data_IF_247684349223
#
_entry.id   IF_247684349223
#
_cell.length_a   1.000
_cell.length_b   1.000
_cell.length_c   1.000
_cell.angle_alpha   90.00
_cell.angle_beta   90.00
_cell.angle_gamma   90.00
#
_symmetry.space_group_name_H-M   'P 1'
#
loop_
_entity.id
_entity.type
_entity.pdbx_description
1 polymer ?
#
# COMPACT_ATOMS: atom_id res chain seq x y z
N UNK A 1 -15.12 -19.98 -20.56
CA UNK A 1 -15.37 -18.71 -20.06
C UNK A 1 -16.48 -18.46 -19.41
N UNK A 2 -15.94 -17.60 -17.82
CA UNK A 2 -17.21 -17.11 -17.60
C UNK A 2 -17.19 -15.76 -17.98
N UNK A 3 -18.33 -15.55 -18.70
CA UNK A 3 -18.23 -13.86 -18.65
C UNK A 3 -18.00 -13.37 -17.92
N UNK A 4 -17.00 -12.06 -18.14
CA UNK A 4 -17.01 -10.75 -17.33
C UNK A 4 -18.42 -10.60 -17.01
N UNK A 5 -18.70 -10.76 -15.67
CA UNK A 5 -19.89 -9.55 -16.03
C UNK A 5 -19.57 -8.44 -16.02
N UNK A 6 -20.81 -7.39 -17.48
CA UNK A 6 -20.43 -5.63 -16.99
C UNK A 6 -20.07 -5.19 -15.44
N UNK A 7 -18.95 -4.63 -15.31
CA UNK A 7 -18.45 -4.15 -14.48
C UNK A 7 -19.38 -3.38 -14.02
N UNK A 8 -20.06 -3.42 -12.79
CA UNK A 8 -20.86 -2.06 -12.17
C UNK A 8 -19.94 -1.17 -11.62
N UNK A 9 -20.00 -0.12 -11.85
CA UNK A 9 -18.90 1.37 -11.34
C UNK A 9 -19.22 1.15 -9.84
N UNK A 10 -17.70 1.85 -9.44
CA UNK A 10 -17.76 2.44 -8.24
C UNK A 10 -19.04 3.36 -7.97
N UNK A 11 -20.33 3.30 -8.93
CA UNK A 11 -21.62 4.55 -8.37
C UNK A 11 -22.16 3.32 -7.24
N UNK A 12 -22.32 3.91 -6.41
CA UNK A 12 -23.52 3.69 -5.30
C UNK A 12 -25.11 2.86 -6.23
N UNK A 13 -25.57 1.95 -5.38
CA UNK A 13 -26.68 1.35 -6.01
C UNK A 13 -27.64 2.82 -6.01
N UNK A 14 -27.65 3.28 -4.71
CA UNK A 14 -28.79 4.03 -4.35
C UNK A 14 -27.96 5.54 -3.87
N UNK A 15 -27.57 6.92 -4.64
CA UNK A 15 -27.07 8.00 -4.31
C UNK A 15 -27.70 8.93 -3.78
N UNK A 16 -27.88 9.30 -2.85
CA UNK A 16 -28.68 10.96 -1.82
C UNK A 16 -28.68 11.65 -2.53
N UNK A 17 -27.22 11.86 -2.52
CA UNK A 17 -26.30 13.41 -2.76
C UNK A 17 -27.16 13.77 -4.10
N UNK A 18 -26.73 12.85 -4.80
CA UNK A 18 -26.86 13.15 -6.39
C UNK A 18 -28.39 13.07 -7.21
N UNK A 19 -29.36 12.02 -6.08
CA UNK A 19 -30.61 12.05 -6.19
C UNK A 19 -31.04 13.91 -5.93
N UNK A 20 -31.09 13.87 -4.59
CA UNK A 20 -31.38 15.27 -3.78
C UNK A 20 -30.93 16.47 -4.68
N UNK A 21 -30.06 16.20 -5.25
CA UNK A 21 -29.26 17.66 -6.18
C UNK A 21 -30.09 17.59 -7.70
N UNK A 22 -30.53 16.41 -8.07
CA UNK A 22 -31.09 16.11 -9.72
C UNK A 22 -29.89 15.91 -10.42
N UNK A 23 -28.54 15.65 -10.05
CA UNK A 23 -27.70 15.48 -10.59
C UNK A 23 -27.65 13.82 -10.84
N UNK A 24 -28.51 12.95 -11.08
CA UNK A 24 -28.37 11.72 -10.93
C UNK A 24 -28.10 10.92 -12.38
N UNK A 25 -28.58 11.77 -13.64
CA UNK A 25 -27.84 11.86 -14.86
C UNK A 25 -26.85 11.35 -15.14
N UNK A 26 -25.76 12.01 -14.21
CA UNK A 26 -24.32 11.94 -14.38
C UNK A 26 -23.73 10.34 -13.89
N UNK A 27 -25.23 9.80 -13.52
CA UNK A 27 -24.73 8.28 -12.68
C UNK A 27 -24.73 7.50 -14.12
N UNK A 28 -25.46 7.80 -15.17
CA UNK A 28 -25.88 7.18 -16.66
C UNK A 28 -25.53 7.48 -17.83
N UNK A 29 -25.90 6.90 -18.90
CA UNK A 29 -25.36 7.36 -20.48
C UNK A 29 -24.17 8.56 -20.70
N UNK A 30 -24.88 9.26 -21.53
CA UNK A 30 -23.79 10.29 -21.50
C UNK A 30 -23.35 10.80 -20.25
N UNK A 31 -24.31 10.78 -18.99
CA UNK A 31 -23.81 11.49 -18.33
C UNK A 31 -22.62 11.32 -17.27
N UNK A 32 -22.64 9.71 -17.81
CA UNK A 32 -21.51 8.50 -17.26
C UNK A 32 -20.46 8.96 -17.87
N UNK A 33 -20.29 9.05 -18.79
CA UNK A 33 -19.26 9.22 -19.68
C UNK A 33 -18.30 10.95 -19.52
N UNK A 34 -19.11 11.71 -19.16
CA UNK A 34 -18.65 13.02 -18.67
C UNK A 34 -18.12 12.70 -17.50
N UNK A 35 -18.71 12.49 -16.60
CA UNK A 35 -17.73 11.92 -14.88
C UNK A 35 -16.90 11.45 -15.21
N UNK A 36 -16.41 10.26 -16.09
CA UNK A 36 -15.12 9.60 -16.69
C UNK A 36 -14.57 10.01 -17.10
N UNK A 37 -14.85 11.38 -17.72
CA UNK A 37 -13.80 11.76 -19.04
C UNK A 37 -12.73 12.96 -18.20
N UNK A 38 -13.85 13.41 -16.79
CA UNK A 38 -13.92 14.52 -15.88
C UNK A 38 -12.73 13.80 -14.73
N UNK A 39 -12.98 12.45 -14.06
CA UNK A 39 -11.89 11.45 -13.51
C UNK A 39 -11.28 11.35 -14.08
N UNK A 40 -10.20 10.89 -15.04
CA UNK A 40 -9.76 10.69 -15.90
C UNK A 40 -8.15 12.23 -16.46
N UNK A 41 -9.75 13.16 -16.87
CA UNK A 41 -8.51 14.48 -16.66
C UNK A 41 -7.62 14.47 -15.40
N UNK A 42 -8.61 14.86 -14.33
CA UNK A 42 -8.10 14.96 -12.87
C UNK A 42 -6.74 14.18 -12.51
N UNK A 43 -6.72 12.04 -13.12
CA UNK A 43 -5.70 11.44 -12.56
C UNK A 43 -4.22 11.99 -13.87
N UNK A 44 -4.72 12.34 -14.51
CA UNK A 44 -3.78 12.73 -15.93
C UNK A 44 -2.71 14.17 -15.30
N UNK A 45 -4.20 15.01 -15.27
CA UNK A 45 -3.60 16.38 -13.98
C UNK A 45 -2.48 16.18 -12.72
N UNK A 46 -3.09 15.46 -11.83
CA UNK A 46 -2.15 14.56 -11.09
C UNK A 46 -1.08 14.30 -11.43
N UNK A 47 -1.39 12.90 -12.16
CA UNK A 47 -0.02 12.32 -12.22
C UNK A 47 1.30 13.16 -13.13
N UNK A 48 0.82 14.36 -14.24
CA UNK A 48 1.77 15.24 -14.77
C UNK A 48 2.13 16.35 -13.56
N UNK A 49 1.53 16.52 -12.37
CA UNK A 49 1.61 17.58 -11.56
C UNK A 49 3.07 16.62 -10.39
N UNK A 50 2.52 15.34 -9.92
CA UNK A 50 3.66 14.83 -9.57
C UNK A 50 4.84 14.27 -10.18
N UNK A 51 5.12 14.34 -11.58
CA UNK A 51 6.12 13.93 -12.03
C UNK A 51 6.69 15.69 -12.30
N UNK A 52 5.74 16.23 -12.12
CA UNK A 52 6.80 17.93 -12.60
C UNK A 52 7.13 17.84 -11.45
N UNK A 53 6.49 18.14 -10.35
CA UNK A 53 6.88 17.87 -8.73
C UNK A 53 8.18 17.20 -8.76
N UNK A 54 8.56 15.97 -8.75
CA UNK A 54 9.28 15.02 -8.97
C UNK A 54 10.80 15.90 -9.22
N UNK A 55 10.60 16.14 -10.53
CA UNK A 55 12.09 16.66 -11.39
C UNK A 55 12.58 18.03 -10.34
N UNK A 56 11.48 18.71 -9.95
CA UNK A 56 12.05 19.85 -9.10
C UNK A 56 13.00 18.99 -7.66
N UNK A 57 12.48 17.85 -6.93
CA UNK A 57 13.00 17.59 -5.68
C UNK A 57 13.91 17.27 -6.32
N UNK A 58 13.82 15.94 -7.63
CA UNK A 58 15.19 15.57 -7.89
C UNK A 58 16.14 16.99 -7.61
N UNK A 59 16.07 17.41 -8.57
CA UNK A 59 16.74 18.62 -8.39
C UNK A 59 16.98 19.77 -7.09
N UNK A 60 16.63 19.05 -6.45
CA UNK A 60 17.27 19.38 -5.05
C UNK A 60 16.23 21.09 -4.70
N UNK A 61 15.37 21.43 -5.75
CA UNK A 61 14.80 22.87 -5.55
C UNK A 61 13.57 22.91 -4.72
N UNK A 62 13.43 21.32 -4.01
CA UNK A 62 11.93 21.72 -3.30
C UNK A 62 12.36 21.38 -2.15
N UNK A 63 12.43 21.57 -1.00
CA UNK A 63 12.43 21.15 0.45
C UNK A 63 11.33 20.40 1.50
N UNK A 64 11.92 19.92 1.94
CA UNK A 64 10.82 18.86 2.83
C UNK A 64 9.44 19.65 3.36
N UNK A 65 9.97 21.04 3.55
CA UNK A 65 8.97 21.93 4.25
C UNK A 65 7.64 21.77 3.54
N UNK A 66 8.21 22.78 2.23
CA UNK A 66 6.86 22.69 1.01
C UNK A 66 5.95 21.53 0.80
N UNK A 67 6.75 19.91 0.87
CA UNK A 67 6.04 19.20 0.68
C UNK A 67 5.01 18.49 1.86
N UNK A 68 5.22 19.11 2.60
CA UNK A 68 3.86 19.29 4.33
C UNK A 68 3.27 20.09 3.83
N UNK A 69 3.15 21.04 3.06
CA UNK A 69 2.02 21.77 2.72
C UNK A 69 1.04 21.39 1.38
N UNK A 70 2.03 20.63 0.76
CA UNK A 70 1.20 20.00 -0.96
C UNK A 70 1.01 19.16 -0.65
N UNK A 71 1.23 18.09 0.45
CA UNK A 71 0.10 16.83 1.11
C UNK A 71 -1.52 17.14 1.50
N UNK A 72 -1.64 18.41 2.27
CA UNK A 72 -2.79 18.69 2.43
C UNK A 72 -3.16 19.01 1.46
N UNK A 73 -2.80 19.90 0.88
CA UNK A 73 -3.49 20.44 -0.62
C UNK A 73 -3.79 19.05 -1.63
N UNK A 74 -3.22 18.44 -1.87
CA UNK A 74 -3.66 17.57 -2.37
C UNK A 74 -5.06 16.25 -2.17
N UNK A 75 -4.88 16.11 -0.38
CA UNK A 75 -5.63 14.95 0.20
C UNK A 75 -6.95 15.68 -0.08
N UNK A 76 -6.63 17.30 0.27
CA UNK A 76 -8.37 18.26 0.80
C UNK A 76 -9.97 17.53 -0.07
N UNK A 77 -9.35 17.18 -1.48
CA UNK A 77 -10.63 17.28 -2.60
C UNK A 77 -10.77 15.70 -2.56
N UNK A 78 -9.86 14.74 -1.45
CA UNK A 78 -10.16 13.26 -1.89
C UNK A 78 -10.89 13.30 -0.01
N UNK A 79 -10.66 14.05 0.67
CA UNK A 79 -11.11 14.01 1.57
C UNK A 79 -13.05 13.94 1.79
N UNK A 80 -13.41 14.93 0.98
CA UNK A 80 -14.93 15.19 0.31
C UNK A 80 -15.48 14.29 -0.46
N UNK A 81 -14.68 13.51 -1.36
CA UNK A 81 -15.24 12.78 -2.54
C UNK A 81 -15.55 11.02 -1.84
N UNK A 82 -16.39 10.61 -3.19
CA UNK A 82 -16.65 8.89 -2.88
C UNK A 82 -15.41 8.15 -2.91
N UNK A 83 -15.39 7.30 -2.26
CA UNK A 83 -14.48 6.09 -2.25
C UNK A 83 -13.91 6.23 -4.13
N UNK A 84 -12.76 6.06 -4.41
CA UNK A 84 -12.00 6.46 -6.10
C UNK A 84 -11.49 5.13 -6.62
N UNK A 85 -11.73 4.95 -7.57
CA UNK A 85 -10.65 3.35 -7.54
C UNK A 85 -10.84 2.07 -6.90
N UNK A 86 -11.76 2.02 -6.14
CA UNK A 86 -12.19 0.78 -4.97
C UNK A 86 -13.67 0.55 -4.44
N UNK A 87 -13.56 -0.64 -4.12
CA UNK A 87 -15.09 -0.50 -3.56
C UNK A 87 -14.87 -1.35 -1.76
N UNK A 88 -13.90 -1.68 -1.48
CA UNK A 88 -13.24 -2.35 -0.54
C UNK A 88 -13.88 -1.17 0.83
N UNK A 89 -13.99 0.11 0.41
CA UNK A 89 -14.47 1.06 1.71
C UNK A 89 -15.80 0.17 1.85
N UNK A 90 -16.68 -0.25 1.28
CA UNK A 90 -17.74 -0.78 1.44
C UNK A 90 -18.01 -1.86 2.09
N UNK A 91 -17.21 -2.89 2.15
CA UNK A 91 -16.47 -4.16 2.35
C UNK A 91 -16.34 -3.70 4.01
N UNK A 92 -15.70 -2.82 4.47
CA UNK A 92 -15.15 -2.63 5.72
C UNK A 92 -16.30 -2.10 6.54
N UNK A 93 -16.94 -1.44 6.18
CA UNK A 93 -18.29 -1.17 6.66
C UNK A 93 -19.50 -2.03 7.06
N UNK A 94 -19.31 -3.02 5.90
CA UNK A 94 -20.62 -3.95 6.20
C UNK A 94 -19.85 -5.04 7.07
N UNK A 95 -18.26 -5.21 7.61
CA UNK A 95 -17.54 -5.99 8.68
C UNK A 95 -17.85 -5.62 9.75
N UNK A 96 -17.86 -3.46 9.96
CA UNK A 96 -17.98 -3.27 11.32
C UNK A 96 -19.13 -3.45 11.61
N UNK A 97 -20.31 -3.35 10.88
CA UNK A 97 -21.82 -3.93 11.34
C UNK A 97 -22.06 -5.01 11.37
N UNK A 98 -21.30 -5.95 10.80
CA UNK A 98 -21.41 -7.42 11.25
C UNK A 98 -21.62 -7.26 12.97
N UNK A 99 -19.82 -6.98 13.25
CA UNK A 99 -19.62 -7.29 14.42
C UNK A 99 -20.01 -6.53 15.24
N UNK A 100 -20.88 -4.64 14.78
CA UNK A 100 -21.52 -4.69 15.29
C UNK A 100 -22.84 -5.35 15.90
N UNK A 101 -23.68 -5.43 15.26
CA UNK A 101 -24.73 -6.49 15.40
C UNK A 101 -24.17 -7.83 15.81
N UNK A 102 -23.36 -8.44 16.50
CA UNK A 102 -23.09 -9.25 17.00
C UNK A 102 -22.52 -11.05 16.55
N UNK A 103 -22.18 -10.59 14.95
CA UNK A 103 -21.85 -11.30 14.10
C UNK A 103 -20.13 -11.65 14.60
N UNK A 104 -19.70 -12.55 13.88
CA UNK A 104 -18.36 -12.90 13.81
C UNK A 104 -17.70 -12.58 12.31
N UNK A 105 -17.18 -11.43 11.96
CA UNK A 105 -16.27 -11.89 10.89
C UNK A 105 -15.77 -12.32 10.43
N UNK A 106 -15.29 -13.10 11.30
CA UNK A 106 -14.34 -14.12 10.78
C UNK A 106 -14.47 -15.49 10.26
N UNK A 107 -16.46 -15.73 10.87
CA UNK A 107 -16.65 -16.89 10.52
C UNK A 107 -18.05 -16.89 9.92
N UNK A 108 -18.21 -15.37 9.41
CA UNK A 108 -19.56 -15.11 8.23
C UNK A 108 -19.07 -14.26 7.36
N UNK A 109 -19.55 -13.95 6.32
CA UNK A 109 -19.43 -12.86 5.08
C UNK A 109 -20.65 -11.31 5.32
N UNK A 110 -20.65 -10.76 5.15
CA UNK A 110 -21.67 -9.62 4.99
C UNK A 110 -23.03 -9.90 4.68
N UNK A 111 -23.08 -10.68 3.76
CA UNK A 111 -24.61 -11.43 3.10
C UNK A 111 -25.29 -11.97 4.45
N UNK A 112 -24.93 -12.46 5.64
CA UNK A 112 -24.95 -13.02 7.18
C UNK A 112 -26.08 -11.74 7.33
N UNK A 113 -25.67 -10.27 7.39
CA UNK A 113 -26.78 -9.19 7.68
C UNK A 113 -26.90 -8.19 6.91
N UNK A 114 -27.80 -8.86 6.07
CA UNK A 114 -28.69 -7.57 5.39
C UNK A 114 -29.02 -5.99 5.52
N UNK A 115 -28.00 -5.26 5.09
CA UNK A 115 -28.79 -4.14 5.48
C UNK A 115 -28.57 -3.18 4.15
N UNK A 116 -28.29 -1.47 4.36
CA UNK A 116 -28.41 -0.79 3.12
C UNK A 116 -26.14 -0.48 2.72
N UNK A 117 -25.60 -0.93 3.80
CA UNK A 117 -24.07 -0.92 3.14
C UNK A 117 -24.05 -2.56 2.13
N UNK A 118 -24.79 -3.28 2.40
CA UNK A 118 -24.42 -4.53 1.98
C UNK A 118 -24.60 -4.21 0.54
N UNK A 119 -25.59 -3.64 0.02
CA UNK A 119 -25.76 -3.09 -1.50
C UNK A 119 -24.60 -2.94 -2.52
N UNK A 120 -23.89 -2.11 -1.91
CA UNK A 120 -22.38 -1.74 -2.52
C UNK A 120 -21.20 -2.20 -2.25
N UNK A 121 -21.11 -3.64 -1.49
CA UNK A 121 -19.73 -4.00 -1.39
C UNK A 121 -19.83 -4.95 -2.85
N UNK A 122 -18.69 -4.98 -3.18
CA UNK A 122 -18.52 -5.79 -4.37
C UNK A 122 -18.64 -7.34 -4.29
N UNK A 123 -19.22 -7.99 -5.47
CA UNK A 123 -19.42 -9.46 -4.93
C UNK A 123 -18.64 -10.53 -4.31
N UNK A 124 -17.63 -10.29 -4.57
CA UNK A 124 -16.62 -11.23 -4.31
C UNK A 124 -16.35 -11.38 -2.78
N UNK A 125 -16.68 -9.96 -2.17
CA UNK A 125 -16.73 -9.89 -0.59
C UNK A 125 -17.62 -10.08 -0.12
N UNK A 126 -19.30 -10.66 -0.66
CA UNK A 126 -20.29 -10.59 0.28
C UNK A 126 -20.25 -11.83 0.89
N UNK A 127 -19.57 -13.04 0.17
CA UNK A 127 -19.50 -14.34 1.55
C UNK A 127 -18.05 -14.30 1.49
N UNK A 128 -17.25 -13.28 1.87
CA UNK A 128 -15.77 -13.92 2.45
C UNK A 128 -15.26 -12.70 3.49
N UNK A 129 -15.21 -13.89 4.38
CA UNK A 129 -14.71 -13.16 5.88
C UNK A 129 -13.65 -11.87 5.66
N UNK A 130 -13.88 -11.61 7.02
CA UNK A 130 -12.99 -10.28 7.27
C UNK A 130 -11.31 -11.08 6.96
N UNK A 131 -10.26 -10.58 6.25
CA UNK A 131 -8.38 -10.75 6.14
C UNK A 131 -8.12 -9.72 7.02
N UNK A 132 -8.57 -8.79 8.27
CA UNK A 132 -8.27 -7.84 8.43
C UNK A 132 -7.91 -8.28 10.37
N UNK A 133 -7.21 -7.67 10.99
CA UNK A 133 -6.69 -7.71 12.32
C UNK A 133 -7.77 -6.77 13.26
N UNK A 134 -8.05 -7.24 14.05
CA UNK A 134 -8.64 -7.27 15.29
C UNK A 134 -8.87 -5.23 15.32
N UNK A 135 -7.79 -4.94 15.29
CA UNK A 135 -7.50 -3.60 15.38
C UNK A 135 -8.33 -2.43 14.14
N UNK A 136 -8.36 -2.87 12.83
CA UNK A 136 -9.24 -2.74 11.94
C UNK A 136 -10.87 -2.45 12.13
N UNK A 137 -11.32 -4.00 12.35
CA UNK A 137 -12.34 -4.05 12.63
C UNK A 137 -12.92 -3.44 13.57
N UNK A 138 -12.38 -3.28 14.53
CA UNK A 138 -13.05 -2.10 15.63
C UNK A 138 -13.27 -0.79 15.15
N UNK A 139 -12.34 -0.06 14.81
CA UNK A 139 -12.21 1.22 13.77
C UNK A 139 -13.52 1.04 13.09
N UNK A 140 -13.79 0.20 12.32
CA UNK A 140 -14.85 -0.53 11.49
C UNK A 140 -16.03 -0.29 11.80
N UNK A 141 -15.98 -1.09 12.82
CA UNK A 141 -17.21 -1.16 13.81
C UNK A 141 -17.38 0.59 14.22
N UNK A 142 -16.71 0.86 15.30
CA UNK A 142 -16.88 2.42 15.80
C UNK A 142 -17.44 3.48 14.94
N UNK A 143 -17.09 3.32 13.66
CA UNK A 143 -17.66 3.80 12.59
C UNK A 143 -18.91 3.74 12.50
N UNK A 144 -19.29 2.07 12.18
CA UNK A 144 -20.91 1.92 12.03
C UNK A 144 -21.70 1.91 13.23
N UNK A 145 -21.32 2.39 14.39
CA UNK A 145 -21.98 2.22 15.53
C UNK A 145 -22.19 4.19 15.81
N UNK A 146 -21.78 4.97 14.79
CA UNK A 146 -21.83 6.75 15.33
C UNK A 146 -22.50 6.50 14.22
N UNK A 147 -22.47 5.97 12.85
CA UNK A 147 -22.96 6.35 11.81
C UNK A 147 -24.40 5.10 10.80
N UNK A 148 -24.57 4.35 11.68
CA UNK A 148 -25.64 2.78 11.42
C UNK A 148 -24.89 2.78 10.13
N UNK A 149 -26.33 2.43 9.71
CA UNK A 149 -26.34 2.04 8.06
C UNK A 149 -26.03 3.13 6.69
N UNK A 150 -25.57 4.14 7.45
CA UNK A 150 -25.33 5.59 6.74
C UNK A 150 -24.17 5.32 5.70
N UNK A 151 -24.17 5.02 4.62
CA UNK A 151 -22.72 4.85 3.38
C UNK A 151 -22.48 6.08 3.26
N UNK A 152 -23.06 7.40 3.47
CA UNK A 152 -21.63 8.36 3.00
C UNK A 152 -21.05 8.66 4.18
N UNK A 153 -21.66 8.72 4.94
CA UNK A 153 -21.32 9.44 6.58
C UNK A 153 -20.25 8.26 7.01
N UNK A 154 -20.65 6.92 6.78
CA UNK A 154 -19.70 5.66 7.16
C UNK A 154 -18.50 5.80 6.28
N UNK A 155 -18.21 5.62 5.08
CA UNK A 155 -17.54 6.64 3.98
C UNK A 155 -16.15 7.67 4.79
N UNK A 156 -17.11 8.79 4.43
CA UNK A 156 -16.33 9.78 5.39
C UNK A 156 -15.35 9.47 6.39
N UNK A 157 -16.15 9.22 7.42
CA UNK A 157 -15.53 8.74 8.58
C UNK A 157 -14.94 8.03 8.85
N UNK A 158 -14.68 6.77 7.84
CA UNK A 158 -13.96 5.82 8.07
C UNK A 158 -12.46 6.48 7.01
N UNK A 159 -12.55 6.98 6.46
CA UNK A 159 -11.69 7.86 5.55
C UNK A 159 -10.72 8.36 6.50
N UNK A 160 -11.04 9.07 7.45
CA UNK A 160 -10.93 10.35 8.84
C UNK A 160 -10.27 9.78 9.37
N UNK A 161 -10.65 8.13 9.65
CA UNK A 161 -9.99 7.13 10.69
C UNK A 161 -8.58 6.69 9.76
N UNK A 162 -8.61 7.04 8.73
CA UNK A 162 -6.82 6.69 8.03
C UNK A 162 -5.82 7.72 7.87
N UNK A 163 -6.69 8.90 8.43
CA UNK A 163 -5.58 10.29 7.96
C UNK A 163 -4.21 10.22 9.33
N UNK A 164 -4.32 9.09 10.55
CA UNK A 164 -3.47 8.80 11.62
C UNK A 164 -2.43 8.32 10.87
N UNK A 165 -2.57 7.26 10.42
CA UNK A 165 -1.76 6.77 9.01
C UNK A 165 -0.75 7.44 8.42
N UNK A 166 -1.67 7.94 7.85
CA UNK A 166 -0.55 9.16 6.62
C UNK A 166 -0.04 9.96 7.34
N UNK A 167 -0.50 10.36 8.62
CA UNK A 167 0.14 11.60 9.15
C UNK A 167 1.94 10.58 10.18
N UNK A 168 1.55 9.67 10.29
CA UNK A 168 2.43 8.81 10.95
C UNK A 168 3.66 8.63 9.40
N UNK A 169 3.32 7.94 8.48
CA UNK A 169 3.99 8.06 7.22
C UNK A 169 4.68 9.28 6.91
N UNK A 170 4.05 10.60 6.96
CA UNK A 170 4.61 11.79 6.67
C UNK A 170 5.79 12.06 7.88
N UNK A 171 5.31 11.87 8.72
CA UNK A 171 6.24 12.11 10.19
C UNK A 171 7.55 10.95 10.23
N UNK A 172 6.96 9.55 9.97
CA UNK A 172 8.03 8.63 9.74
C UNK A 172 9.55 8.36 8.60
N UNK A 173 8.65 8.87 7.01
CA UNK A 173 9.47 8.40 6.06
C UNK A 173 10.81 9.73 6.16
N UNK A 174 10.88 10.62 6.30
CA UNK A 174 12.00 11.97 6.31
C UNK A 174 13.04 11.32 7.30
N UNK A 175 12.40 11.06 8.33
CA UNK A 175 13.06 10.13 9.90
C UNK A 175 14.40 9.31 9.17
N UNK A 176 13.11 7.70 8.42
CA UNK A 176 14.61 7.05 7.99
C UNK A 176 15.25 7.42 6.43
N UNK A 177 14.78 8.79 5.92
CA UNK A 177 15.44 8.78 5.20
C UNK A 177 17.06 9.71 5.78
N UNK A 178 16.50 10.57 6.56
CA UNK A 178 18.19 11.11 7.05
C UNK A 178 18.84 10.39 8.18
N UNK A 179 18.35 8.77 9.13
CA UNK A 179 18.90 7.93 9.74
C UNK A 179 19.74 7.17 8.22
N UNK A 180 19.86 7.16 7.10
CA UNK A 180 20.75 6.82 6.01
C UNK A 180 21.10 7.81 5.27
N UNK A 181 21.27 8.82 5.81
CA UNK A 181 22.00 9.92 5.17
C UNK A 181 21.58 10.26 3.77
N UNK A 182 19.98 9.82 3.47
CA UNK A 182 19.34 9.86 2.08
C UNK A 182 18.32 11.16 1.93
N UNK A 183 17.59 11.54 0.93
CA UNK A 183 16.73 12.72 0.89
C UNK A 183 15.72 12.98 1.38
N UNK A 184 15.67 13.53 2.43
CA UNK A 184 13.73 13.34 3.10
C UNK A 184 12.82 14.17 1.95
N UNK A 185 13.02 14.94 1.07
CA UNK A 185 12.30 15.85 0.36
C UNK A 185 12.31 14.32 -1.02
N UNK A 186 12.65 13.91 -1.50
CA UNK A 186 12.76 12.54 -2.48
C UNK A 186 11.88 11.45 -1.66
N UNK A 187 12.15 10.93 -0.60
CA UNK A 187 11.59 10.35 0.47
C UNK A 187 10.18 10.27 0.29
N UNK A 188 9.68 11.82 0.75
CA UNK A 188 8.04 12.55 0.59
C UNK A 188 7.31 12.21 -0.51
N UNK A 189 8.05 12.16 -1.95
CA UNK A 189 7.76 12.31 -2.71
C UNK A 189 7.39 11.23 -3.06
N UNK A 190 8.51 10.19 -2.81
CA UNK A 190 8.41 8.61 -3.45
C UNK A 190 7.45 7.68 -2.61
N UNK A 191 6.99 8.34 -1.21
CA UNK A 191 6.11 7.32 -0.65
C UNK A 191 5.15 8.09 -0.02
N UNK A 192 4.82 9.07 -0.06
CA UNK A 192 3.28 10.39 0.66
C UNK A 192 2.68 10.71 -0.38
N UNK A 193 3.79 11.32 -1.26
CA UNK A 193 2.50 12.29 -2.96
C UNK A 193 2.46 11.22 -4.23
N UNK A 194 2.60 9.60 -3.81
CA UNK A 194 3.30 8.43 -4.68
C UNK A 194 1.26 8.72 -5.20
N UNK A 195 0.84 8.74 -6.62
CA UNK A 195 -0.42 8.45 -6.85
C UNK A 195 -1.20 7.00 -5.72
N UNK A 196 0.32 5.89 -5.65
CA UNK A 196 -0.66 4.75 -5.05
C UNK A 196 -0.95 4.79 -4.10
N UNK A 197 -0.55 6.43 -3.04
CA UNK A 197 -1.11 6.54 -1.76
C UNK A 197 -2.07 7.75 -1.61
N UNK A 198 -2.18 8.39 -3.15
CA UNK A 198 -2.64 9.80 -2.68
C UNK A 198 -4.19 9.21 -3.33
N UNK A 199 -4.40 8.30 -4.26
CA UNK A 199 -5.66 7.97 -5.16
C UNK A 199 -5.48 6.77 -4.39
N UNK A 200 -4.78 5.86 -4.73
CA UNK A 200 -5.65 3.96 -4.14
C UNK A 200 -5.63 4.32 -2.59
N UNK A 201 -4.57 4.42 -1.78
CA UNK A 201 -4.66 4.73 -0.62
C UNK A 201 -6.04 5.40 0.81
N UNK A 202 -5.31 6.76 -0.17
CA UNK A 202 -6.50 7.75 0.78
C UNK A 202 -8.03 7.87 -0.27
N UNK A 203 -7.46 8.33 -1.59
CA UNK A 203 -8.96 8.30 -2.51
C UNK A 203 -10.14 7.09 -2.02
N UNK A 204 -9.11 5.39 -2.20
CA UNK A 204 -9.99 4.36 -2.31
C UNK A 204 -10.71 3.90 -0.54
N UNK A 205 -9.82 4.58 0.65
CA UNK A 205 -10.19 4.35 1.70
C UNK A 205 -9.71 2.85 2.30
N UNK A 206 -8.40 2.64 1.86
CA UNK A 206 -7.78 1.27 2.12
C UNK A 206 -7.20 1.53 3.75
N UNK A 207 -7.23 0.25 4.22
CA UNK A 207 -7.10 0.25 5.45
C UNK A 207 -5.46 -0.12 5.89
N UNK A 208 -4.30 -0.42 4.57
CA UNK A 208 -3.44 -0.29 4.48
C UNK A 208 -2.56 1.00 4.99
N UNK A 209 -3.02 2.47 4.74
CA UNK A 209 -3.04 3.72 5.22
C UNK A 209 -2.66 3.71 6.89
N UNK A 210 -3.51 3.01 7.54
CA UNK A 210 -2.94 2.64 8.86
C UNK A 210 -2.10 1.95 8.96
N UNK A 211 -1.24 0.72 8.73
CA UNK A 211 -0.83 -0.25 8.43
C UNK A 211 0.57 0.13 7.78
N UNK A 212 0.74 0.82 6.85
CA UNK A 212 2.03 1.32 6.40
C UNK A 212 2.11 2.23 7.24
N UNK A 213 1.60 3.53 7.74
CA UNK A 213 1.99 4.15 8.57
C UNK A 213 2.53 3.87 9.83
N UNK A 214 1.72 2.81 10.49
CA UNK A 214 2.47 2.67 12.00
C UNK A 214 3.59 1.52 11.74
N UNK A 215 4.06 0.88 10.97
CA UNK A 215 4.77 0.28 10.32
C UNK A 215 5.82 1.23 9.80
N UNK A 216 6.13 2.02 9.16
CA UNK A 216 7.56 3.17 8.92
C UNK A 216 7.31 4.02 10.37
N UNK A 217 6.18 4.23 10.84
CA UNK A 217 6.83 4.84 12.29
C UNK A 217 7.71 4.25 13.32
N UNK A 218 7.21 2.69 13.64
CA UNK A 218 7.72 1.83 14.31
C UNK A 218 9.03 1.19 13.86
N UNK A 219 9.40 1.39 12.36
CA UNK A 219 11.05 1.22 11.80
C UNK A 219 11.82 2.77 12.07
N UNK A 220 11.33 3.50 12.55
CA UNK A 220 11.62 5.17 12.82
C UNK A 220 11.90 5.03 13.81
N UNK A 221 11.23 4.54 14.76
CA UNK A 221 11.60 4.51 16.49
C UNK A 221 12.75 3.56 16.79
N UNK A 222 12.64 2.43 16.18
CA UNK A 222 13.28 1.10 16.71
C UNK A 222 14.91 1.83 15.94
N UNK A 223 14.94 2.68 14.73
CA UNK A 223 16.22 2.89 14.33
C UNK A 223 16.61 3.76 15.48
N UNK A 224 16.26 5.23 15.41
CA UNK A 224 16.11 5.54 16.83
C UNK A 224 16.19 5.33 17.94
N UNK A 225 16.61 4.00 18.01
CA UNK A 225 17.13 3.29 19.51
C UNK A 225 15.56 3.03 20.57
N UNK A 226 14.47 3.38 20.15
CA UNK A 226 13.00 3.38 20.68
C UNK A 226 12.61 1.68 20.34
N UNK A 227 13.92 0.57 20.50
CA UNK A 227 13.07 -0.82 20.10
C UNK A 227 11.40 -1.22 21.23
N UNK A 228 11.32 -0.65 22.12
CA UNK A 228 10.53 -1.04 22.89
C UNK A 228 8.95 -0.77 21.85
N UNK A 229 8.80 0.94 21.84
CA UNK A 229 7.97 1.58 21.88
C UNK A 229 7.74 1.51 19.87
N UNK A 230 8.95 1.19 19.52
CA UNK A 230 9.04 0.72 18.06
C UNK A 230 8.66 -0.61 17.55
N UNK A 231 8.50 -1.75 18.34
CA UNK A 231 8.03 -3.05 18.49
C UNK A 231 6.55 -2.65 18.18
N UNK A 232 6.23 -2.22 19.72
CA UNK A 232 5.00 -2.34 19.81
C UNK A 232 3.83 -1.67 18.81
N UNK A 233 4.47 -0.60 18.40
CA UNK A 233 3.37 0.19 16.70
C UNK A 233 3.70 -0.75 15.84
N UNK A 234 4.66 -1.21 15.21
CA UNK A 234 4.70 -2.72 14.46
C UNK A 234 3.37 -3.35 14.77
N UNK A 235 4.05 -4.21 16.00
CA UNK A 235 2.36 -4.71 16.31
C UNK A 235 0.82 -4.10 16.23
N UNK A 236 0.77 -3.22 16.55
CA UNK A 236 -0.29 -2.34 16.14
C UNK A 236 -0.60 -2.19 14.43
N UNK A 237 0.76 -2.51 13.87
CA UNK A 237 0.27 -2.03 12.67
C UNK A 237 -0.12 -3.90 11.89
N UNK A 238 0.11 -4.56 12.66
CA UNK A 238 0.06 -6.03 12.25
C UNK A 238 -1.63 -6.37 12.76
N UNK A 239 -2.04 -5.88 13.75
CA UNK A 239 -3.20 -5.89 14.20
C UNK A 239 -4.18 -4.73 13.28
N UNK A 240 -4.11 -3.87 12.61
CA UNK A 240 -4.50 -3.57 11.33
C UNK A 240 -4.42 -4.41 9.98
N UNK A 241 -3.15 -5.12 9.67
CA UNK A 241 -3.31 -5.93 8.53
C UNK A 241 -1.82 -6.59 9.06
N UNK A 242 -1.86 -8.25 9.31
CA UNK A 242 -0.98 -9.06 9.04
C UNK A 242 0.62 -8.27 8.45
N UNK A 243 0.71 -7.98 7.50
CA UNK A 243 1.67 -7.59 6.56
C UNK A 243 2.74 -6.69 6.87
N UNK A 244 2.19 -6.07 7.90
CA UNK A 244 3.33 -4.85 8.93
C UNK A 244 4.38 -6.39 9.54
N UNK A 245 3.46 -7.53 10.13
CA UNK A 245 4.34 -8.21 10.96
C UNK A 245 5.53 -8.62 9.50
N UNK A 246 6.11 -8.19 8.68
CA UNK A 246 6.74 -8.82 8.10
C UNK A 246 8.52 -8.20 7.94
N UNK A 247 8.30 -6.84 8.55
CA UNK A 247 8.97 -5.88 9.17
C UNK A 247 9.82 -6.36 10.68
N UNK A 248 8.79 -7.24 11.61
CA UNK A 248 9.43 -7.78 12.74
C UNK A 248 10.41 -8.43 12.82
N UNK A 249 10.73 -9.43 12.23
CA UNK A 249 11.96 -10.19 12.51
C UNK A 249 13.04 -9.41 11.60
N UNK A 250 12.97 -8.79 11.50
CA UNK A 250 14.53 -7.96 11.26
C UNK A 250 14.53 -6.55 12.02
N UNK A 251 13.68 -6.26 13.15
CA UNK A 251 14.22 -5.68 13.97
C UNK A 251 14.40 -6.08 15.04
N UNK A 252 14.26 -7.39 15.19
CA UNK A 252 15.20 -8.33 16.05
C UNK A 252 16.71 -8.32 16.05
N UNK A 253 16.91 -8.04 14.30
CA UNK A 253 18.58 -7.88 14.37
C UNK A 253 18.79 -6.30 14.84
N UNK A 254 18.18 -5.62 14.58
CA UNK A 254 18.60 -4.11 14.74
C UNK A 254 18.61 -4.13 16.18
N UNK A 255 17.74 -4.77 17.00
CA UNK A 255 17.75 -4.58 18.31
C UNK A 255 19.36 -5.84 19.05
N UNK A 256 19.05 -6.49 18.44
CA UNK A 256 20.27 -6.99 18.42
C UNK A 256 21.75 -6.70 18.63
N UNK A 257 21.93 -6.04 17.94
CA UNK A 257 22.81 -5.52 17.04
C UNK A 257 23.37 -4.30 18.12
N UNK A 258 22.31 -3.34 18.86
CA UNK A 258 22.50 -2.29 19.62
C UNK A 258 22.84 -3.42 21.24
N UNK A 259 22.63 -4.21 21.59
CA UNK A 259 22.37 -4.84 22.34
C UNK A 259 23.81 -5.49 22.37
N UNK A 260 24.54 -5.62 21.52
CA UNK A 260 25.61 -6.01 20.97
C UNK A 260 26.95 -5.43 20.87
N UNK A 261 26.64 -3.89 20.65
CA UNK A 261 27.44 -2.98 20.20
C UNK A 261 27.74 -1.94 21.51
N UNK A 262 26.91 -1.96 22.12
CA UNK A 262 26.56 -0.64 23.13
C UNK A 262 27.74 -0.63 24.24
N UNK A 263 28.46 0.20 24.40
CA UNK A 263 29.54 1.42 24.93
C UNK A 263 28.80 2.13 25.26
N UNK A 264 27.69 2.24 25.06
CA UNK A 264 26.78 3.79 24.98
C UNK A 264 26.63 4.06 26.40
N UNK A 265 26.02 3.44 27.02
CA UNK A 265 25.58 3.31 28.88
C UNK A 265 26.43 2.73 29.70
N UNK A 266 27.70 2.88 29.41
CA UNK A 266 28.77 2.59 30.19
C UNK A 266 28.29 0.40 31.03
N UNK A 267 27.60 0.04 30.10
CA UNK A 267 27.34 -1.56 30.42
C UNK A 267 28.08 -2.64 29.51
N UNK A 268 28.52 -3.41 29.99
CA UNK A 268 29.83 -4.49 28.90
C UNK A 268 28.69 -4.60 27.79
N UNK A 269 29.37 -4.75 26.23
CA UNK A 269 28.63 -5.59 25.52
C UNK A 269 28.57 -7.09 25.61
N UNK A 270 27.18 -7.46 25.04
CA UNK A 270 26.75 -8.62 25.27
C UNK A 270 27.15 -9.61 23.97
N UNK A 271 27.70 -10.80 24.87
CA UNK A 271 27.77 -11.67 23.80
C UNK A 271 26.85 -11.92 22.84
N UNK A 272 27.28 -12.18 21.25
CA UNK A 272 25.93 -12.14 19.90
C UNK A 272 24.50 -12.90 20.52
N UNK A 273 24.73 -14.23 20.92
CA UNK A 273 24.34 -15.07 21.26
C UNK A 273 22.81 -14.36 22.11
N UNK A 274 23.48 -14.13 23.60
CA UNK A 274 22.16 -13.51 25.17
C UNK A 274 21.57 -11.95 24.11
N UNK A 275 22.40 -11.51 23.26
CA UNK A 275 21.66 -10.15 22.69
C UNK A 275 20.84 -10.51 21.76
N UNK A 276 21.25 -11.49 21.07
CA UNK A 276 19.80 -12.53 19.92
C UNK A 276 18.90 -12.95 20.90
N UNK A 277 19.15 -13.54 22.31
CA UNK A 277 18.08 -14.23 22.67
C UNK A 277 17.39 -12.94 23.38
N UNK A 278 18.04 -11.79 24.12
CA UNK A 278 17.12 -11.02 24.71
C UNK A 278 16.21 -10.08 23.89
N UNK A 279 16.81 -9.65 22.63
CA UNK A 279 16.24 -9.09 21.45
C UNK A 279 15.17 -9.91 20.83
N UNK A 280 14.90 -10.70 20.83
CA UNK A 280 14.23 -12.39 20.12
C UNK A 280 12.91 -12.27 21.41
N UNK A 281 13.56 -12.73 22.75
CA UNK A 281 12.23 -12.78 23.48
C UNK A 281 11.85 -11.73 23.61
N UNK A 282 12.25 -10.00 24.16
CA UNK A 282 12.01 -8.89 24.55
C UNK A 282 10.99 -8.81 22.95
N UNK A 283 11.00 -8.77 21.80
CA UNK A 283 10.33 -8.63 20.56
C UNK A 283 8.96 -9.20 20.56
N UNK A 284 8.80 -11.04 20.89
CA UNK A 284 7.82 -11.64 20.89
C UNK A 284 7.38 -11.36 22.61
N UNK A 285 7.77 -11.09 23.59
CA UNK A 285 6.75 -10.14 24.40
C UNK A 285 6.25 -9.31 24.52
N UNK A 286 6.48 -7.84 24.02
CA UNK A 286 6.27 -6.66 23.54
C UNK A 286 5.16 -6.88 22.42
N UNK A 287 5.17 -8.06 21.17
CA UNK A 287 3.73 -8.00 20.13
C UNK A 287 3.16 -8.75 20.77
N UNK A 288 3.42 -10.13 21.95
CA UNK A 288 2.09 -10.59 22.55
C UNK A 288 1.86 -9.29 24.00
N UNK A 289 1.87 -8.48 24.46
CA UNK A 289 1.59 -7.94 25.68
C UNK A 289 0.67 -7.00 24.90
N UNK A 290 1.05 -6.39 23.58
CA UNK A 290 0.58 -5.34 22.69
C UNK A 290 -0.67 -5.88 22.59
N UNK A 291 -0.44 -7.26 21.13
CA UNK A 291 -1.59 -8.03 20.95
C UNK A 291 -3.16 -8.42 22.29
N UNK A 292 -2.53 -8.69 23.65
CA UNK A 292 -3.19 -9.21 24.58
C UNK A 292 -4.22 -7.65 25.20
N UNK A 293 -3.14 -6.41 25.79
CA UNK A 293 -3.49 -5.32 25.32
C UNK A 293 -5.11 -4.86 24.91
N UNK A 294 -4.55 -5.04 23.76
CA UNK A 294 -5.48 -4.53 22.36
C UNK A 294 -6.50 -5.26 22.39
N UNK A 295 -6.50 -6.94 22.61
CA UNK A 295 -7.82 -7.90 22.95
C UNK A 295 -8.51 -7.45 24.03
N UNK A 296 -7.82 -7.14 24.73
CA UNK A 296 -8.58 -7.45 26.31
C UNK A 296 -9.23 -5.81 26.04
N UNK A 297 -8.51 -4.29 25.52
CA UNK A 297 -9.78 -3.44 25.38
C UNK A 297 -10.68 -3.40 24.47
N UNK A 298 -10.35 -4.22 23.57
CA UNK A 298 -11.04 -4.46 22.20
C UNK A 298 -12.68 -5.71 22.28
N UNK A 299 -12.13 -6.63 22.85
CA UNK A 299 -13.14 -7.76 23.47
C UNK A 299 -13.46 -8.49 21.71
N UNK A 300 -11.90 -8.65 20.96
CA UNK A 300 -11.82 -9.31 19.67
C UNK A 300 -10.57 -10.28 20.03
N UNK A 301 -10.78 -11.39 19.14
CA UNK A 301 -9.58 -12.61 19.72
C UNK A 301 -9.46 -13.14 18.73
N UNK A 302 -8.31 -14.20 18.15
CA UNK A 302 -7.64 -14.40 17.01
C UNK A 302 -7.99 -15.11 16.04
N UNK A 303 -9.44 -15.03 15.74
CA UNK A 303 -9.98 -15.48 14.17
C UNK A 303 -9.49 -14.99 13.10
N UNK A 304 -9.02 -13.82 13.12
CA UNK A 304 -8.44 -12.85 12.13
C UNK A 304 -7.10 -14.67 11.88
N UNK A 305 -6.74 -14.61 12.26
CA UNK A 305 -5.21 -15.41 11.54
C UNK A 305 -6.24 -16.40 10.62
N UNK A 306 -7.07 -17.58 11.12
CA UNK A 306 -7.65 -18.39 9.75
C UNK A 306 -8.13 -17.80 8.68
N UNK A 307 -9.24 -16.52 9.26
CA UNK A 307 -9.53 -15.84 7.70
C UNK A 307 -8.34 -15.40 7.07
N UNK A 308 -7.47 -14.88 7.20
CA UNK A 308 -6.57 -15.04 6.12
C UNK A 308 -5.99 -16.08 5.16
N UNK A 309 -6.13 -17.11 5.55
CA UNK A 309 -5.72 -18.27 4.82
C UNK A 309 -6.85 -18.34 3.66
N UNK A 310 -7.99 -18.19 3.68
CA UNK A 310 -8.85 -18.82 2.96
C UNK A 310 -9.57 -17.44 1.57
N UNK A 311 -9.26 -16.10 1.81
CA UNK A 311 -9.67 -14.82 1.49
C UNK A 311 -9.20 -14.38 0.33
N UNK A 312 -8.10 -14.84 -0.52
CA UNK A 312 -7.24 -14.37 -1.59
C UNK A 312 -7.52 -15.27 -2.97
N UNK A 313 -8.11 -16.37 -2.64
CA UNK A 313 -8.67 -17.11 -3.64
C UNK A 313 -9.03 -16.74 -5.07
N UNK A 314 -10.25 -15.41 -4.96
CA UNK A 314 -11.40 -15.28 -5.92
C UNK A 314 -10.37 -14.27 -6.50
N UNK A 315 -9.31 -13.59 -6.52
CA UNK A 315 -9.03 -12.54 -7.21
C UNK A 315 -7.56 -13.15 -8.93
N UNK A 316 -8.01 -12.76 -9.43
CA UNK A 316 -7.41 -12.97 -10.86
C UNK A 316 -6.95 -11.78 -11.83
N UNK A 317 -5.88 -11.51 -11.41
CA UNK A 317 -5.00 -10.27 -12.38
C UNK A 317 -3.50 -10.83 -12.31
N UNK A 318 -3.05 -9.82 -13.19
CA UNK A 318 -1.55 -10.15 -13.70
C UNK A 318 -0.54 -9.36 -12.58
N UNK A 319 -0.89 -9.17 -11.50
CA UNK A 319 0.04 -7.98 -10.47
C UNK A 319 0.76 -9.09 -9.78
N UNK A 320 0.57 -10.62 -9.84
CA UNK A 320 1.55 -11.48 -9.03
C UNK A 320 1.96 -12.28 -9.97
N UNK A 321 3.51 -12.86 -9.93
CA UNK A 321 4.38 -13.47 -10.63
C UNK A 321 3.08 -15.11 -10.91
N UNK A 322 2.63 -15.80 -10.08
CA UNK A 322 1.94 -16.98 -9.86
C UNK A 322 0.70 -16.89 -11.07
N UNK A 323 -0.39 -15.82 -11.00
CA UNK A 323 -1.24 -15.34 -12.02
C UNK A 323 -0.49 -15.20 -13.14
N UNK A 324 0.46 -14.42 -13.84
CA UNK A 324 0.95 -14.03 -14.89
C UNK A 324 1.55 -14.83 -15.42
N UNK A 325 1.92 -15.77 -15.05
CA UNK A 325 2.24 -17.47 -15.69
C UNK A 325 1.41 -18.36 -15.93
N UNK A 326 0.32 -18.34 -14.90
CA UNK A 326 -0.78 -19.37 -15.50
C UNK A 326 -1.50 -18.47 -16.56
N UNK A 327 -1.46 -17.24 -16.68
CA UNK A 327 -2.14 -16.93 -17.91
C UNK A 327 -1.26 -16.98 -19.08
N UNK A 328 -0.20 -16.93 -19.29
CA UNK A 328 0.89 -16.77 -20.20
C UNK A 328 0.96 -18.19 -20.89
N UNK A 329 0.89 -18.78 -19.68
CA UNK A 329 0.26 -20.94 -19.78
C UNK A 329 -0.66 -20.90 -20.64
N UNK A 330 -1.81 -20.11 -19.99
CA UNK A 330 -3.13 -20.26 -21.51
C UNK A 330 -2.96 -20.07 -22.07
N UNK A 331 -2.72 -18.75 -22.03
CA UNK A 331 -2.58 -18.39 -23.86
C UNK A 331 -1.43 -19.22 -24.74
N UNK A 332 -0.17 -19.57 -24.45
CA UNK A 332 0.60 -20.27 -25.14
C UNK A 332 0.18 -21.89 -25.19
N UNK A 333 -0.03 -22.53 -24.38
CA UNK A 333 -0.61 -24.01 -23.94
C UNK A 333 -1.71 -24.20 -24.79
N UNK A 334 -2.74 -23.15 -24.71
CA UNK A 334 -3.70 -23.26 -25.03
C UNK A 334 -3.92 -22.87 -27.04
N UNK A 335 -2.81 -22.80 -27.68
CA UNK A 335 -2.69 -22.67 -28.90
C UNK A 335 -2.46 -24.06 -29.34
N UNK A 336 -2.26 -25.28 -28.87
CA UNK A 336 -1.73 -26.66 -28.74
C UNK A 336 -2.45 -27.38 -28.59
N UNK A 337 -3.38 -27.24 -27.07
CA UNK A 337 -3.52 -28.22 -26.49
C UNK A 337 -5.23 -27.91 -25.33
N UNK A 338 -5.68 -27.95 -25.25
CA UNK A 338 -7.04 -27.48 -24.14
C UNK A 338 -6.11 -27.30 -22.82
N UNK A 339 -6.30 -26.23 -21.89
CA UNK A 339 -5.55 -26.03 -20.97
C UNK A 339 -6.68 -26.20 -20.06
N UNK A 340 -6.37 -26.50 -18.66
CA UNK A 340 -7.74 -25.73 -17.72
C UNK A 340 -6.68 -25.34 -16.55
N UNK A 341 -7.38 -23.74 -16.97
CA UNK A 341 -7.00 -23.12 -16.22
C UNK A 341 -6.98 -22.96 -14.65
N UNK A 342 -7.92 -22.90 -14.04
CA UNK A 342 -7.77 -23.34 -12.47
C UNK A 342 -7.00 -24.28 -11.90
N UNK A 343 -7.01 -25.47 -12.59
CA UNK A 343 -5.71 -26.22 -12.48
C UNK A 343 -4.19 -25.14 -12.32
N UNK A 344 -4.41 -24.82 -13.20
CA UNK A 344 -2.51 -24.22 -14.05
C UNK A 344 -2.38 -23.06 -12.68
N UNK A 345 -3.75 -22.77 -12.44
CA UNK A 345 -3.61 -21.24 -11.33
C UNK A 345 -3.03 -21.34 -9.96
N UNK A 346 -3.87 -22.85 -9.79
CA UNK A 346 -3.96 -23.41 -8.41
C UNK A 346 -2.12 -23.66 -7.95
N UNK A 347 -2.08 -24.45 -9.32
CA UNK A 347 -0.41 -24.82 -8.67
C UNK A 347 0.46 -23.77 -9.27
N UNK A 348 0.44 -22.98 -9.92
CA UNK A 348 0.99 -21.91 -9.98
C UNK A 348 1.12 -20.92 -8.64
N UNK A 349 0.09 -20.84 -8.15
CA UNK A 349 -0.09 -20.29 -6.60
C UNK A 349 0.42 -21.18 -5.51
N UNK A 350 0.04 -22.22 -5.76
CA UNK A 350 0.88 -23.10 -4.65
C UNK A 350 2.75 -22.67 -4.84
N UNK A 351 3.14 -23.05 -6.24
CA UNK A 351 4.58 -22.60 -6.16
C UNK A 351 4.63 -21.24 -5.63
N UNK A 352 3.87 -20.24 -5.51
CA UNK A 352 4.53 -18.77 -5.56
C UNK A 352 4.27 -18.97 -3.95
N UNK A 353 3.43 -19.98 -3.12
CA UNK A 353 3.24 -19.84 -1.66
C UNK A 353 4.89 -20.51 -1.35
N UNK A 354 5.11 -21.72 -1.80
CA UNK A 354 6.33 -22.46 -1.70
C UNK A 354 7.59 -21.09 -1.60
N UNK A 355 7.56 -20.79 -2.70
CA UNK A 355 8.25 -19.80 -2.68
C UNK A 355 8.70 -18.68 -1.65
N UNK A 356 7.67 -17.79 -1.49
CA UNK A 356 7.67 -17.25 0.02
C UNK A 356 7.96 -18.02 1.36
N UNK A 357 7.36 -19.19 1.55
CA UNK A 357 7.83 -19.77 2.86
C UNK A 357 9.12 -20.27 2.63
N UNK A 358 10.19 -20.58 1.82
CA UNK A 358 11.27 -20.58 1.90
C UNK A 358 12.23 -19.18 1.65
N UNK A 359 12.05 -18.37 0.72
CA UNK A 359 12.65 -16.90 0.58
C UNK A 359 12.47 -16.26 2.23
N UNK A 360 11.70 -16.07 2.54
CA UNK A 360 11.60 -15.46 4.03
C UNK A 360 12.45 -15.44 4.92
N UNK A 361 12.97 -17.06 5.01
CA UNK A 361 13.67 -17.19 6.38
C UNK A 361 14.96 -16.97 5.61
N UNK A 362 15.41 -17.02 4.58
CA UNK A 362 16.59 -16.83 3.50
C UNK A 362 17.20 -15.82 3.60
N UNK A 363 15.79 -14.52 3.74
CA UNK A 363 16.33 -13.27 3.54
C UNK A 363 16.43 -12.65 4.74
N UNK A 364 15.70 -13.08 5.85
CA UNK A 364 15.95 -13.33 7.19
C UNK A 364 17.13 -13.22 7.86
N UNK A 365 17.76 -14.46 7.32
CA UNK A 365 19.17 -14.79 7.80
C UNK A 365 20.33 -14.16 7.35
N UNK A 366 19.78 -13.75 5.88
CA UNK A 366 21.11 -12.90 5.01
C UNK A 366 21.46 -11.81 5.37
N UNK A 367 19.69 -11.07 5.45
CA UNK A 367 20.00 -9.59 5.68
C UNK A 367 19.70 -9.53 7.31
N UNK A 368 21.27 -9.38 7.98
CA UNK A 368 21.34 -9.21 9.40
C UNK A 368 22.47 -8.78 9.90
N UNK A 369 23.35 -8.31 8.79
CA UNK A 369 24.71 -7.66 9.23
C UNK A 369 24.72 -5.97 9.79
N UNK A 370 23.83 -5.54 9.42
CA UNK A 370 23.44 -3.84 9.67
C UNK A 370 21.75 -3.25 9.64
N UNK A 371 21.74 -1.96 10.00
CA UNK A 371 20.35 -1.70 10.23
C UNK A 371 19.89 -1.37 8.51
N UNK A 372 20.83 -1.11 7.66
CA UNK A 372 20.57 -0.93 5.98
C UNK A 372 20.15 -2.30 5.26
N UNK A 373 21.02 -2.65 5.60
CA UNK A 373 20.83 -4.59 5.20
C UNK A 373 19.47 -4.74 6.03
N UNK A 374 19.41 -5.25 7.10
CA UNK A 374 18.14 -5.57 7.72
C UNK A 374 16.31 -4.98 6.99
N UNK A 375 16.71 -3.56 6.92
CA UNK A 375 15.90 -2.46 6.10
C UNK A 375 16.01 -2.92 4.48
N UNK A 376 16.61 -3.62 3.91
CA UNK A 376 16.67 -4.47 2.88
C UNK A 376 15.89 -5.71 3.04
N UNK A 377 16.46 -6.32 3.84
CA UNK A 377 15.72 -7.32 4.16
C UNK A 377 14.52 -7.54 3.83
N UNK A 378 13.58 -6.36 5.06
CA UNK A 378 12.06 -6.03 4.68
C UNK A 378 11.95 -5.67 3.40
N UNK A 379 12.52 -4.67 2.55
CA UNK A 379 12.26 -4.59 1.28
C UNK A 379 11.62 -5.62 0.69
N UNK A 380 12.94 -6.52 0.63
CA UNK A 380 13.03 -7.89 -0.13
C UNK A 380 11.58 -8.65 -0.11
N UNK A 381 11.55 -9.26 1.49
CA UNK A 381 10.64 -9.58 2.24
C UNK A 381 8.91 -9.24 1.48
N UNK A 382 8.86 -8.05 1.25
CA UNK A 382 7.58 -7.32 0.96
C UNK A 382 7.07 -7.52 -0.21
N UNK A 383 8.66 -7.43 -1.19
CA UNK A 383 8.65 -7.28 -3.06
C UNK A 383 7.96 -8.72 -2.76
N UNK A 384 8.80 -9.65 -2.74
CA UNK A 384 8.16 -11.58 -2.88
C UNK A 384 7.26 -11.55 -2.30
N UNK A 385 6.95 -11.19 -0.84
CA UNK A 385 5.34 -11.68 -0.77
C UNK A 385 4.41 -11.36 -1.34
N UNK A 386 4.36 -9.76 -1.88
CA UNK A 386 3.51 -8.82 -3.03
C UNK A 386 3.65 -9.95 -4.14
N UNK A 387 4.53 -10.23 -4.54
CA UNK A 387 4.64 -10.59 -6.19
C UNK A 387 4.40 -11.96 -5.82
N UNK A 388 4.63 -12.98 -4.67
CA UNK A 388 4.07 -14.56 -5.27
C UNK A 388 2.93 -14.62 -4.64
N UNK A 389 2.38 -13.75 -3.98
CA UNK A 389 0.88 -13.94 -3.27
C UNK A 389 -0.35 -14.70 -4.32
N UNK A 390 -1.03 -15.25 -3.89
CA UNK A 390 -2.17 -15.94 -4.54
C UNK A 390 -2.73 -15.06 -5.53
N UNK A 391 -2.98 -13.28 -4.70
CA UNK A 391 -3.38 -12.17 -5.42
C UNK A 391 -2.56 -10.94 -4.72
N UNK A 392 -2.68 -10.51 -5.20
CA UNK A 392 -2.35 -8.58 -5.11
C UNK A 392 -3.19 -7.50 -5.91
N UNK A 393 -3.14 -6.50 -5.22
CA UNK A 393 -4.40 -5.27 -5.56
C UNK A 393 -3.24 -3.98 -5.40
N UNK A 394 -3.63 -3.11 -6.15
CA UNK A 394 -2.79 -1.62 -6.63
C UNK A 394 -2.00 -1.65 -4.96
N UNK A 395 -2.92 -1.09 -4.00
CA UNK A 395 -2.21 -0.61 -3.27
C UNK A 395 -1.21 -1.77 -1.89
N UNK A 396 -1.13 -3.07 -2.19
CA UNK A 396 -0.36 -3.91 -1.54
C UNK A 396 1.15 -3.46 -2.00
N UNK A 397 1.51 -2.73 -3.54
CA UNK A 397 2.96 -2.13 -3.27
C UNK A 397 2.95 -1.21 -2.74
N UNK A 398 2.80 -0.58 -2.02
CA UNK A 398 2.89 0.79 -1.10
C UNK A 398 3.64 0.01 0.22
N UNK A 399 3.43 -1.37 0.51
CA UNK A 399 4.38 -1.42 1.76
C UNK A 399 5.92 -1.71 1.19
N UNK A 400 6.02 -2.44 0.60
CA UNK A 400 7.87 -2.12 -0.30
C UNK A 400 8.18 -0.80 -0.87
N UNK A 401 7.19 -0.13 -1.35
CA UNK A 401 7.46 1.68 -1.31
C UNK A 401 7.92 2.58 -0.59
N UNK A 402 7.10 1.74 0.63
CA UNK A 402 7.26 3.05 1.99
C UNK A 402 8.60 2.87 2.26
N UNK A 403 9.01 1.41 2.03
CA UNK A 403 10.68 1.44 2.66
C UNK A 403 11.63 1.21 1.38
N UNK A 404 11.23 0.97 -0.06
CA UNK A 404 12.12 1.35 -0.61
C UNK A 404 12.57 3.19 -0.82
N UNK A 405 11.48 4.20 -0.63
CA UNK A 405 11.34 5.56 -0.51
C UNK A 405 12.57 6.13 0.03
N UNK A 406 12.97 5.44 1.66
CA UNK A 406 14.38 6.26 1.70
C UNK A 406 15.61 5.56 1.61
N UNK A 407 15.58 4.39 0.68
CA UNK A 407 17.12 3.40 0.76
C UNK A 407 17.16 3.61 -1.11
N UNK A 408 15.92 3.72 -2.09
CA UNK A 408 16.34 3.60 -3.58
C UNK A 408 16.28 5.19 -4.06
N UNK A 409 17.33 5.80 -3.56
CA UNK A 409 17.13 7.14 -4.41
C UNK A 409 18.03 7.42 -5.43
N UNK A 410 18.54 6.13 -6.03
CA UNK A 410 19.97 6.70 -7.20
C UNK A 410 18.18 6.67 -8.69
N UNK A 411 19.03 7.70 -9.22
CA UNK A 411 18.18 8.40 -10.40
C UNK A 411 17.13 7.20 -11.18
N UNK A 412 18.14 5.70 -11.58
CA UNK A 412 17.65 5.10 -12.15
C UNK A 412 16.85 4.19 -11.39
N UNK A 413 16.46 3.87 -10.17
CA UNK A 413 15.72 3.32 -9.23
C UNK A 413 14.13 4.56 -8.82
N UNK A 414 14.48 5.46 -9.06
CA UNK A 414 13.43 6.66 -8.87
C UNK A 414 12.58 6.69 -10.03
N UNK A 415 13.18 6.55 -11.28
CA UNK A 415 12.84 6.28 -12.13
C UNK A 415 11.78 5.11 -12.46
N UNK A 416 12.37 4.25 -12.10
CA UNK A 416 11.98 3.19 -12.18
C UNK A 416 10.23 2.74 -11.10
N UNK A 417 10.78 3.54 -9.82
CA UNK A 417 8.89 3.65 -9.04
C UNK A 417 8.50 4.06 -10.12
N UNK A 418 8.84 5.79 -10.49
CA UNK A 418 8.27 6.28 -10.75
C UNK A 418 7.09 6.07 -11.79
N UNK A 419 8.06 4.92 -13.12
CA UNK A 419 6.97 4.41 -13.98
C UNK A 419 5.82 3.30 -13.23
N UNK A 420 6.67 2.39 -12.65
CA UNK A 420 5.85 1.69 -11.83
C UNK A 420 4.55 2.09 -10.95
N UNK A 421 4.44 2.95 -10.80
CA UNK A 421 3.67 3.65 -9.82
C UNK A 421 2.15 4.19 -11.13
N UNK A 422 3.13 4.98 -11.99
CA UNK A 422 2.17 5.25 -13.13
C UNK A 422 1.39 3.78 -13.98
N UNK A 423 2.15 3.15 -13.94
CA UNK A 423 1.51 2.08 -14.39
C UNK A 423 0.34 1.26 -13.76
N UNK A 424 0.70 1.57 -12.37
CA UNK A 424 -0.24 0.66 -11.59
C UNK A 424 -1.60 1.83 -11.72
N UNK A 425 -1.47 2.77 -11.62
CA UNK A 425 -2.61 4.13 -11.20
C UNK A 425 -3.00 4.25 -12.81
N UNK A 426 -2.61 4.21 -13.91
CA UNK A 426 -3.83 3.71 -14.83
C UNK A 426 -4.25 2.74 -15.25
N UNK A 427 -3.11 1.35 -14.88
CA UNK A 427 -4.42 -0.23 -15.47
C UNK A 427 -5.39 -0.43 -14.40
N UNK A 428 -5.95 0.03 -13.35
CA UNK A 428 -7.08 0.28 -12.67
C UNK A 428 -7.78 1.66 -13.37
N UNK A 429 -9.47 1.40 -13.19
CA UNK A 429 -10.22 2.19 -13.71
C UNK A 429 -11.09 2.83 -12.48
N UNK A 430 -11.33 3.83 -12.73
CA UNK A 430 -12.08 4.55 -11.07
C UNK A 430 -13.16 3.86 -10.56
N UNK A 431 -13.98 2.40 -11.57
CA UNK A 431 -14.91 2.08 -10.78
C UNK A 431 -14.34 0.65 -10.09
N UNK A 432 -13.07 0.52 -10.05
CA UNK A 432 -12.45 -0.12 -8.98
C UNK A 432 -12.08 -1.57 -9.80
N UNK A 433 -12.77 -1.42 -11.03
CA UNK A 433 -12.00 -2.88 -12.18
C UNK A 433 -10.35 -2.55 -12.82
N UNK A 434 -10.26 -3.23 -13.72
CA UNK A 434 -9.17 -3.34 -14.58
C UNK A 434 -9.01 -3.85 -15.62
N UNK A 435 -8.10 -3.11 -16.06
CA UNK A 435 -7.49 -2.79 -17.46
C UNK A 435 -6.44 -4.13 -18.42
N UNK A 436 -6.21 -5.14 -17.63
CA UNK A 436 -5.22 -5.79 -17.42
C UNK A 436 -5.64 -6.71 -18.77
N UNK A 437 -7.02 -7.53 -18.94
CA UNK A 437 -7.46 -8.21 -19.96
C UNK A 437 -7.82 -7.35 -21.04
N UNK A 438 -7.56 -6.20 -21.62
CA UNK A 438 -7.74 -5.47 -22.17
C UNK A 438 -6.40 -5.11 -22.80
N UNK A 439 -5.64 -5.22 -24.10
CA UNK A 439 -4.89 -5.09 -24.69
C UNK A 439 -4.40 -3.57 -24.71
N UNK A 440 -5.53 -2.50 -25.37
CA UNK A 440 -5.56 -1.50 -25.35
C UNK A 440 -4.90 -0.63 -24.50
N UNK A 441 -5.76 -0.78 -23.61
CA UNK A 441 -5.73 -0.37 -21.73
C UNK A 441 -4.50 -0.54 -21.46
N UNK A 442 -3.81 -2.02 -21.23
CA UNK A 442 -2.54 -2.04 -20.41
C UNK A 442 -1.37 -0.94 -21.55
N UNK A 443 -1.79 -1.54 -23.10
CA UNK A 443 -0.49 -0.57 -24.07
C UNK A 443 -0.29 0.79 -23.57
N UNK A 444 -1.91 1.41 -23.45
CA UNK A 444 -1.83 3.16 -22.97
C UNK A 444 -0.97 3.22 -21.32
N UNK A 445 -1.75 2.32 -20.62
CA UNK A 445 -0.48 2.18 -19.25
C UNK A 445 0.82 2.31 -19.51
N UNK A 446 1.31 0.97 -20.06
CA UNK A 446 2.62 1.13 -20.24
C UNK A 446 3.85 2.27 -21.38
N UNK A 447 2.73 3.18 -22.08
CA UNK A 447 2.55 4.22 -22.65
C UNK A 447 3.19 5.20 -21.72
N UNK A 448 2.33 5.42 -20.52
CA UNK A 448 2.03 6.45 -19.97
C UNK A 448 3.21 6.03 -18.84
N UNK A 449 3.73 4.48 -18.06
CA UNK A 449 4.51 4.49 -17.30
C UNK A 449 5.90 5.04 -17.87
N UNK A 450 6.25 4.27 -19.34
CA UNK A 450 7.50 4.99 -20.04
C UNK A 450 7.68 6.08 -20.08
N UNK A 451 6.50 7.07 -20.35
CA UNK A 451 6.62 8.59 -20.40
C UNK A 451 7.21 9.14 -18.86
N UNK A 452 6.77 8.21 -17.86
CA UNK A 452 6.71 8.77 -16.63
C UNK A 452 8.55 8.66 -16.21
N UNK A 453 8.78 7.17 -16.46
CA UNK A 453 10.29 6.81 -16.51
C UNK A 453 10.99 7.65 -16.79
N UNK A 454 10.79 7.85 -18.36
CA UNK A 454 11.93 8.88 -19.35
C UNK A 454 11.78 10.16 -18.57
N UNK A 455 10.81 11.29 -18.09
CA UNK A 455 10.74 12.30 -17.80
C UNK A 455 11.31 12.19 -16.19
N UNK A 456 11.28 11.44 -15.06
CA UNK A 456 12.35 11.18 -14.20
C UNK A 456 13.59 11.43 -14.33
N UNK A 457 13.77 10.06 -15.10
CA UNK A 457 15.54 9.82 -15.67
C UNK A 457 16.26 10.74 -16.38
N UNK A 458 15.32 11.89 -16.71
CA UNK A 458 16.15 12.99 -17.49
C UNK A 458 16.05 14.10 -16.83
N UNK A 459 15.15 14.02 -15.33
CA UNK A 459 15.35 15.09 -14.33
C UNK A 459 17.07 16.10 -14.03
N UNK A 460 16.81 17.07 -13.94
CA UNK A 460 18.03 17.55 -13.64
C UNK A 460 18.85 17.35 -12.24
N UNK A 461 19.90 16.77 -12.03
CA UNK A 461 20.50 16.62 -10.40
C UNK A 461 21.46 17.74 -10.21
N UNK A 462 21.84 18.28 -8.95
CA UNK A 462 22.01 18.98 -8.44
C UNK A 462 23.50 19.32 -8.97
N UNK A 463 24.57 18.16 -9.57
CA UNK A 463 25.44 17.99 -9.39
C UNK A 463 25.61 17.30 -11.20
N UNK A 464 24.81 17.85 -12.15
CA UNK A 464 24.80 17.06 -13.41
C UNK A 464 26.23 17.45 -13.67
N UNK A 465 27.65 17.70 -14.11
CA UNK A 465 27.97 18.35 -14.93
C UNK A 465 27.71 18.35 -16.42
N UNK A 466 26.77 19.13 -16.95
CA UNK A 466 26.52 19.48 -18.41
C UNK A 466 27.61 20.66 -18.89
N UNK A 467 28.59 20.05 -19.18
CA UNK A 467 29.31 20.87 -20.25
C UNK A 467 29.06 22.31 -20.18
N UNK A 468 29.80 22.86 -19.58
CA UNK A 468 29.53 24.70 -19.47
C UNK A 468 29.47 25.24 -20.81
N UNK A 469 28.34 25.76 -21.48
CA UNK A 469 28.71 25.93 -23.05
C UNK A 469 30.32 26.67 -23.63
N UNK A 470 30.33 27.02 -23.96
CA UNK A 470 31.81 27.58 -24.89
C UNK A 470 32.14 29.21 -24.48
N UNK A 471 32.66 29.02 -23.60
CA UNK A 471 32.42 30.63 -23.25
C UNK A 471 32.93 31.18 -25.07
N UNK A 472 32.20 32.46 -25.37
CA UNK A 472 31.94 33.18 -26.57
C UNK A 472 33.67 33.59 -26.69
N UNK A 473 34.56 32.93 -27.29
CA UNK A 473 36.08 33.52 -27.62
C UNK A 473 36.11 35.11 -28.25
N UNK A 474 36.80 35.26 -27.14
CA UNK A 474 37.40 36.91 -27.17
C UNK A 474 38.25 36.88 -28.32
N UNK A 475 37.57 37.77 -29.82
CA UNK A 475 38.69 37.68 -31.10
C UNK A 475 39.59 38.75 -30.41
N UNK A 476 40.39 38.56 -30.74
CA UNK A 476 41.58 39.33 -30.47
C UNK A 476 41.26 40.82 -31.58
N UNK A 477 41.35 42.05 -30.35
CA UNK A 477 41.52 43.71 -31.86
C UNK A 477 42.00 43.74 -32.16
N UNK A 478 42.14 43.86 -33.46
CA UNK A 478 42.95 44.03 -35.02
C UNK A 478 42.75 45.29 -34.94
#
# INVERSE_FOLDING_TARGET
VPEAQPGQPCRRQHDPLLESAGLSWLRFGHGLVVSSICMWLGVVLMLLAWLGLGRHVIAGKVPKESLMVVVPCWLLPLLTSVPVFSRDAYSYLAQGALLRDGFDPYLVGPVENPNALLENVSPIWTTTTAPYGPLFLLIARFVTQIVGDDVVAGTMLLRLCMLPGLALLVWAAPRVAKFFSASPSKALWICVLNPLVIIHLMGGVHNEMLMVGLMMAGIALTLERHHVSGIAVVALGVMVKASAGLALPFLVWIWMRRLASDHADGAPARHPLTAFALASCGSVAISLTTFALMSWITGVGFGWMTAFAGSAVKIINWLTIPTAVANVINVVAGLFVTVNFDAVLEVMRIIGVLVIAVSLPVVWWRHRHNERDAMFGILWSMTIVVLMAPAALPWYYSWPLAIAAPLLQSRAAIAAIAGFSTWIMVIFKPDGSHGMYVWIHVLIAATCAAIAWRMINTAPEPDDPRPAAPAPSVAPAA
#
